data_IF_174337215340
#
_entry.id   IF_174337215340
#
_cell.length_a   1.000
_cell.length_b   1.000
_cell.length_c   1.000
_cell.angle_alpha   90.00
_cell.angle_beta   90.00
_cell.angle_gamma   90.00
#
_symmetry.space_group_name_H-M   'P 1'
#
loop_
_entity.id
_entity.type
_entity.pdbx_description
1 polymer ?
#
# COMPACT_ATOMS: atom_id res chain seq x y z
N UNK A 1 41.12 -16.60 15.26
CA UNK A 1 41.74 -16.56 13.73
C UNK A 1 40.84 -15.75 12.66
N UNK A 2 42.21 -14.81 12.09
CA UNK A 2 41.79 -14.05 10.81
C UNK A 2 41.00 -14.67 9.93
N UNK A 3 39.68 -14.51 8.86
CA UNK A 3 39.31 -14.87 7.72
C UNK A 3 39.67 -13.78 6.82
N UNK A 4 39.80 -14.31 5.61
CA UNK A 4 39.94 -13.56 4.46
C UNK A 4 38.87 -12.51 3.89
N UNK A 5 39.04 -10.92 3.87
CA UNK A 5 37.52 -10.27 3.68
C UNK A 5 36.83 -10.63 2.64
N UNK A 6 37.06 -11.74 1.65
CA UNK A 6 36.23 -12.18 0.78
C UNK A 6 34.98 -13.46 1.44
N UNK A 7 36.16 -14.32 2.13
CA UNK A 7 36.12 -15.36 3.12
C UNK A 7 34.54 -14.57 3.98
N UNK A 8 34.74 -13.44 4.47
CA UNK A 8 34.73 -12.91 5.78
C UNK A 8 32.66 -12.22 5.08
N UNK A 9 32.77 -11.90 3.49
CA UNK A 9 31.18 -10.94 2.63
C UNK A 9 30.92 -13.08 2.45
N UNK A 10 31.72 -13.81 1.86
CA UNK A 10 30.87 -14.99 1.40
C UNK A 10 29.90 -15.59 2.72
N UNK A 11 30.54 -15.23 3.91
CA UNK A 11 29.78 -15.71 5.22
C UNK A 11 28.74 -15.02 5.57
N UNK A 12 28.81 -13.73 5.32
CA UNK A 12 27.84 -12.91 5.63
C UNK A 12 26.44 -12.83 4.63
N UNK A 13 26.95 -13.22 3.25
CA UNK A 13 25.52 -13.68 2.33
C UNK A 13 24.77 -14.50 2.91
N UNK A 14 25.58 -15.74 3.26
CA UNK A 14 24.55 -16.64 3.47
C UNK A 14 24.06 -17.06 5.35
N UNK A 15 24.20 -15.66 5.80
CA UNK A 15 23.31 -15.83 7.08
C UNK A 15 21.94 -14.72 6.54
N UNK A 16 22.15 -13.68 5.64
CA UNK A 16 21.38 -12.58 5.47
C UNK A 16 20.34 -12.37 4.81
N UNK A 17 18.90 -12.69 5.33
CA UNK A 17 17.83 -13.04 4.49
C UNK A 17 17.36 -12.45 3.52
N UNK A 18 18.19 -10.92 3.14
CA UNK A 18 17.55 -9.95 2.15
C UNK A 18 18.26 -10.45 1.09
N UNK A 19 17.52 -10.46 -0.23
CA UNK A 19 17.76 -10.94 -1.39
C UNK A 19 18.62 -9.63 -1.89
N UNK A 20 18.56 -8.70 -1.92
CA UNK A 20 19.16 -7.66 -2.62
C UNK A 20 20.77 -7.63 -1.58
N UNK A 21 20.35 -7.41 -0.45
CA UNK A 21 22.06 -7.66 0.23
C UNK A 21 22.75 -8.73 -0.33
N UNK A 22 22.40 -10.16 -0.83
CA UNK A 22 23.20 -11.45 -0.94
C UNK A 22 23.52 -10.94 -2.71
N UNK A 23 22.66 -10.33 -3.28
CA UNK A 23 23.33 -9.60 -4.68
C UNK A 23 24.56 -8.88 -4.79
N UNK A 24 24.22 -7.67 -3.74
CA UNK A 24 25.12 -6.07 -4.05
C UNK A 24 26.53 -7.21 -3.61
N UNK A 25 26.31 -7.84 -2.41
CA UNK A 25 28.01 -8.64 -1.49
C UNK A 25 28.42 -9.52 -2.86
N UNK A 26 27.45 -10.43 -3.32
CA UNK A 26 27.94 -11.05 -4.27
C UNK A 26 28.44 -10.19 -5.52
N UNK A 27 28.23 -9.38 -6.36
CA UNK A 27 28.83 -8.64 -7.34
C UNK A 27 30.13 -7.62 -6.63
N UNK A 28 29.55 -7.62 -5.40
CA UNK A 28 31.15 -7.37 -4.84
C UNK A 28 32.38 -8.39 -4.76
N UNK A 29 31.61 -9.43 -4.06
CA UNK A 29 32.97 -10.42 -4.32
C UNK A 29 33.69 -10.72 -5.24
N UNK A 30 32.70 -10.49 -6.57
CA UNK A 30 33.11 -10.66 -8.16
C UNK A 30 33.93 -9.96 -8.47
N UNK A 31 33.47 -8.44 -8.33
CA UNK A 31 34.95 -7.41 -8.40
C UNK A 31 36.07 -7.28 -7.80
N UNK A 32 35.88 -7.32 -6.43
CA UNK A 32 37.30 -7.97 -5.96
C UNK A 32 38.04 -9.25 -5.94
N UNK A 33 37.01 -10.33 -6.48
CA UNK A 33 37.95 -11.44 -7.60
C UNK A 33 38.69 -11.32 -8.68
N UNK A 34 37.90 -11.02 -9.10
CA UNK A 34 38.48 -10.04 -10.60
C UNK A 34 39.27 -8.82 -11.03
N UNK A 35 39.52 -8.69 -9.69
CA UNK A 35 40.46 -7.09 -9.79
C UNK A 35 39.80 -6.13 -10.64
N UNK A 36 38.41 -6.24 -10.82
CA UNK A 36 37.10 -5.10 -11.64
C UNK A 36 37.04 -3.66 -10.95
N UNK A 37 36.52 -2.55 -11.28
CA UNK A 37 36.56 -1.32 -10.52
C UNK A 37 34.91 -1.62 -9.68
N UNK A 38 35.45 -1.82 -8.49
CA UNK A 38 34.43 -1.72 -7.05
C UNK A 38 33.78 -0.82 -7.44
N UNK A 39 34.05 0.58 -7.66
CA UNK A 39 33.70 1.97 -7.70
C UNK A 39 32.50 1.62 -8.42
N UNK A 40 32.72 1.23 -10.12
CA UNK A 40 31.66 0.93 -11.08
C UNK A 40 30.72 -0.11 -11.04
N UNK A 41 30.96 -1.12 -9.90
CA UNK A 41 30.43 -2.22 -9.76
C UNK A 41 29.09 -1.87 -8.70
N UNK A 42 29.84 -0.58 -7.82
CA UNK A 42 28.77 -0.31 -6.80
C UNK A 42 27.60 1.09 -7.30
N UNK A 43 27.74 1.90 -8.47
CA UNK A 43 27.35 2.68 -8.92
C UNK A 43 26.54 1.76 -9.65
N UNK A 44 26.28 0.54 -10.40
CA UNK A 44 25.46 0.37 -10.99
C UNK A 44 24.46 -0.62 -10.19
N UNK A 45 25.05 -1.27 -8.85
CA UNK A 45 23.80 -1.53 -7.73
C UNK A 45 22.94 -0.97 -7.40
N UNK A 46 23.72 0.58 -7.07
CA UNK A 46 23.23 1.84 -6.83
C UNK A 46 21.94 1.88 -7.50
N UNK A 47 22.34 2.18 -8.94
CA UNK A 47 21.38 2.58 -9.67
C UNK A 47 20.10 1.59 -9.85
N UNK A 48 20.55 0.28 -10.08
CA UNK A 48 19.58 -0.47 -10.34
C UNK A 48 18.64 -0.54 -9.02
N UNK A 49 18.82 -0.41 -7.78
CA UNK A 49 18.22 -0.34 -6.27
C UNK A 49 17.53 0.90 -6.53
N UNK A 50 18.20 2.16 -7.13
CA UNK A 50 17.00 3.16 -6.93
C UNK A 50 16.24 3.19 -8.17
N UNK A 51 16.59 2.15 -9.39
CA UNK A 51 15.20 2.12 -9.90
C UNK A 51 13.93 0.84 -9.60
N UNK A 52 14.74 -0.02 -8.61
CA UNK A 52 13.26 -1.06 -8.12
C UNK A 52 12.88 -0.16 -7.26
N UNK A 53 13.10 0.90 -6.56
CA UNK A 53 12.63 1.72 -5.27
C UNK A 53 11.78 2.28 -5.93
N UNK A 54 11.81 3.01 -7.28
CA UNK A 54 10.98 3.77 -7.71
C UNK A 54 10.08 3.49 -8.70
N UNK A 55 10.25 2.00 -9.08
CA UNK A 55 9.02 1.26 -9.53
C UNK A 55 8.07 0.57 -8.42
N UNK A 56 8.89 0.26 -7.49
CA UNK A 56 8.14 -0.06 -5.91
C UNK A 56 6.71 0.91 -5.82
N UNK A 57 7.66 2.26 -5.79
CA UNK A 57 7.01 3.67 -5.21
C UNK A 57 5.34 3.57 -6.44
N UNK A 58 5.98 3.36 -7.70
CA UNK A 58 4.98 4.09 -8.58
C UNK A 58 4.05 2.42 -8.56
N UNK A 59 4.25 1.01 -8.48
CA UNK A 59 3.00 -0.04 -8.26
C UNK A 59 2.51 0.49 -6.88
N UNK A 60 2.80 0.75 -6.18
CA UNK A 60 2.28 1.05 -4.88
C UNK A 60 1.27 2.23 -4.91
N UNK A 61 1.59 3.62 -6.14
CA UNK A 61 0.77 4.45 -6.41
C UNK A 61 -0.52 3.75 -6.92
N UNK A 62 -0.34 2.95 -8.15
CA UNK A 62 -0.87 2.39 -9.39
C UNK A 62 -2.36 1.70 -8.39
N UNK A 63 -1.63 0.89 -7.12
CA UNK A 63 -2.58 0.00 -6.63
C UNK A 63 -3.15 0.68 -5.26
N UNK A 64 -2.86 2.17 -5.31
CA UNK A 64 -3.64 2.56 -4.70
C UNK A 64 -5.01 3.53 -4.95
N UNK A 65 -5.20 3.50 -6.08
CA UNK A 65 -6.19 4.23 -6.75
C UNK A 65 -6.98 2.89 -6.64
N UNK A 66 -7.26 1.75 -7.26
CA UNK A 66 -8.59 1.31 -7.02
C UNK A 66 -9.13 0.91 -5.69
N UNK A 67 -7.80 1.02 -4.67
CA UNK A 67 -8.46 0.66 -3.22
C UNK A 67 -9.43 2.06 -3.32
N UNK A 68 -8.85 3.42 -3.25
CA UNK A 68 -9.41 4.82 -2.94
C UNK A 68 -11.31 4.52 -3.72
N UNK A 69 -10.92 4.19 -4.99
CA UNK A 69 -12.06 4.37 -6.03
C UNK A 69 -13.11 3.36 -5.08
N UNK A 70 -12.57 1.83 -4.36
CA UNK A 70 -13.73 1.11 -4.01
C UNK A 70 -14.22 1.63 -2.65
N UNK A 71 -13.49 2.15 -1.62
CA UNK A 71 -13.51 2.81 -0.57
C UNK A 71 -15.09 4.00 -1.03
N UNK A 72 -14.55 4.94 -2.21
CA UNK A 72 -15.64 6.19 -1.94
C UNK A 72 -16.79 5.38 -2.68
N UNK A 73 -17.07 4.35 -3.44
CA UNK A 73 -17.68 3.58 -4.13
C UNK A 73 -18.98 3.05 -2.44
N UNK A 74 -18.14 2.29 -1.98
CA UNK A 74 -19.21 1.64 -0.79
C UNK A 74 -18.94 2.54 0.23
N UNK A 75 -18.20 3.19 0.66
CA UNK A 75 -18.71 4.11 1.95
C UNK A 75 -19.57 5.55 1.85
N UNK A 76 -19.21 5.78 0.24
CA UNK A 76 -20.20 7.34 0.31
C UNK A 76 -21.00 7.07 -1.26
N UNK A 77 -21.06 6.32 -2.09
CA UNK A 77 -22.01 6.69 -2.96
C UNK A 77 -22.86 5.30 -2.76
N UNK A 78 -22.80 4.51 -1.92
CA UNK A 78 -23.61 3.15 -1.94
C UNK A 78 -25.04 3.59 -0.89
N UNK A 79 -24.22 4.14 0.13
CA UNK A 79 -25.28 4.69 0.98
C UNK A 79 -26.24 5.75 0.68
N UNK A 80 -25.47 6.92 -0.03
CA UNK A 80 -26.32 7.74 -0.41
C UNK A 80 -27.58 7.88 -1.97
N UNK A 81 -27.29 6.68 -2.69
CA UNK A 81 -28.18 5.83 -3.67
C UNK A 81 -29.13 5.13 -2.96
N UNK A 82 -28.26 4.33 -2.02
CA UNK A 82 -29.74 3.37 -1.40
C UNK A 82 -30.41 4.26 -0.65
N UNK A 83 -29.72 5.38 -0.21
CA UNK A 83 -30.78 6.50 0.54
C UNK A 83 -31.98 7.04 -0.30
N UNK A 84 -31.66 7.43 -1.33
CA UNK A 84 -32.16 8.00 -2.46
C UNK A 84 -33.18 7.10 -3.16
N UNK A 85 -32.86 5.89 -3.50
CA UNK A 85 -33.74 4.70 -3.87
C UNK A 85 -34.96 4.60 -2.87
N UNK A 86 -34.64 4.59 -1.43
CA UNK A 86 -35.47 3.86 -0.79
C UNK A 86 -36.38 4.96 -0.77
N UNK A 87 -36.20 6.24 -0.83
CA UNK A 87 -37.09 7.59 -0.56
C UNK A 87 -38.02 7.11 -1.81
N UNK A 88 -37.19 7.20 -3.10
CA UNK A 88 -38.01 7.00 -4.39
C UNK A 88 -39.34 6.25 -4.61
N UNK A 89 -38.22 5.08 -3.93
CA UNK A 89 -39.53 3.18 -3.87
C UNK A 89 -40.66 3.88 -2.90
N UNK A 90 -40.69 4.65 -1.70
CA UNK A 90 -41.37 5.27 -0.51
C UNK A 90 -42.59 5.69 -1.07
N UNK A 91 -42.05 6.92 -2.43
CA UNK A 91 -43.20 7.54 -2.79
C UNK A 91 -43.89 6.98 -3.61
N UNK A 92 -43.49 6.02 -4.43
CA UNK A 92 -43.99 5.17 -5.76
C UNK A 92 -45.51 4.00 -4.88
N UNK A 93 -44.76 3.43 -3.78
CA UNK A 93 -45.77 2.22 -2.99
C UNK A 93 -46.81 3.23 -1.86
N UNK A 94 -46.85 4.16 -1.81
CA UNK A 94 -48.12 5.19 -0.63
C UNK A 94 -47.34 4.63 0.53
N UNK A 95 -46.28 3.62 0.83
CA UNK A 95 -45.40 3.91 2.29
C UNK A 95 -45.57 5.04 2.46
N UNK A 96 -46.47 5.99 3.87
CA UNK A 96 -46.51 6.59 4.82
C UNK A 96 -45.11 6.57 5.32
N UNK A 97 -43.62 7.37 5.17
CA UNK A 97 -42.68 7.34 5.66
C UNK A 97 -42.76 8.33 7.27
N UNK A 98 -43.29 7.54 8.28
CA UNK A 98 -43.30 8.59 9.40
C UNK A 98 -42.46 9.19 9.85
N UNK A 99 -42.88 10.12 10.70
CA UNK A 99 -41.46 11.27 10.50
C UNK A 99 -40.42 10.87 11.87
N UNK A 100 -40.79 9.60 12.22
CA UNK A 100 -39.82 8.79 13.30
C UNK A 100 -39.21 7.94 12.61
N UNK A 101 -39.60 7.16 11.63
CA UNK A 101 -38.69 6.35 10.35
C UNK A 101 -37.89 6.95 9.84
N UNK A 102 -38.54 8.29 8.97
CA UNK A 102 -37.64 9.15 8.08
C UNK A 102 -36.11 9.90 9.32
N UNK A 103 -36.37 10.22 10.25
CA UNK A 103 -35.20 10.26 11.83
C UNK A 103 -34.40 9.23 11.70
N UNK A 104 -34.78 8.04 12.10
CA UNK A 104 -33.92 6.64 12.08
C UNK A 104 -33.70 6.58 10.92
N UNK A 105 -33.88 6.94 9.59
CA UNK A 105 -32.84 6.60 8.46
C UNK A 105 -32.10 7.71 8.28
N UNK A 106 -32.39 9.11 8.59
CA UNK A 106 -31.03 9.61 8.66
C UNK A 106 -29.71 9.51 9.86
N UNK A 107 -30.52 9.05 10.99
CA UNK A 107 -29.87 8.58 12.03
C UNK A 107 -28.98 7.46 11.67
N UNK A 108 -29.31 6.75 11.16
CA UNK A 108 -29.08 5.00 11.04
C UNK A 108 -27.82 5.75 9.64
N UNK A 109 -28.03 6.50 9.04
CA UNK A 109 -27.44 6.79 7.26
C UNK A 109 -25.96 7.56 7.94
N UNK A 110 -26.18 8.32 9.12
CA UNK A 110 -25.54 9.13 9.55
C UNK A 110 -24.36 8.22 10.54
N UNK A 111 -24.75 7.08 11.28
CA UNK A 111 -24.08 6.29 11.93
C UNK A 111 -23.19 5.56 11.01
N UNK A 112 -23.94 4.77 10.24
CA UNK A 112 -23.10 4.19 9.16
C UNK A 112 -22.42 4.75 8.46
N UNK A 113 -21.91 5.89 7.90
CA UNK A 113 -21.31 6.91 7.59
C UNK A 113 -20.07 7.35 8.39
N UNK A 114 -20.35 7.69 9.51
CA UNK A 114 -19.33 7.64 10.35
C UNK A 114 -18.68 6.20 10.92
N UNK A 115 -19.08 5.33 10.84
CA UNK A 115 -18.65 3.82 11.36
C UNK A 115 -17.55 3.71 10.03
N UNK A 116 -18.04 4.20 8.88
CA UNK A 116 -17.12 3.90 7.39
C UNK A 116 -16.04 4.78 7.92
N UNK A 117 -16.49 5.91 8.06
CA UNK A 117 -15.10 7.00 7.95
C UNK A 117 -14.07 6.64 8.95
N UNK A 118 -14.83 5.59 10.05
CA UNK A 118 -13.96 5.32 11.03
C UNK A 118 -12.40 4.24 10.18
N UNK A 119 -13.25 3.19 9.79
CA UNK A 119 -12.93 2.23 8.91
C UNK A 119 -11.74 2.39 8.03
N UNK A 120 -12.31 3.83 7.33
CA UNK A 120 -11.81 3.69 6.30
C UNK A 120 -10.26 4.87 6.87
N UNK A 121 -10.33 5.03 8.06
CA UNK A 121 -9.08 6.34 8.44
C UNK A 121 -8.31 5.10 9.23
N UNK A 122 -8.43 3.82 9.70
CA UNK A 122 -7.64 3.04 9.89
C UNK A 122 -6.87 2.36 8.82
N UNK A 123 -7.46 2.18 8.08
CA UNK A 123 -6.65 1.43 6.53
C UNK A 123 -6.14 2.60 5.68
N UNK A 124 -6.05 3.96 6.06
CA UNK A 124 -4.87 4.92 5.77
C UNK A 124 -4.01 4.40 6.02
N UNK A 125 -2.94 4.57 4.78
CA UNK A 125 -1.43 3.65 5.58
C UNK A 125 -0.78 5.25 6.17
N UNK A 126 -0.36 5.04 7.33
CA UNK A 126 0.39 5.82 7.42
C UNK A 126 1.93 6.07 6.77
N UNK A 127 1.53 6.62 5.65
CA UNK A 127 3.04 7.00 4.99
C UNK A 127 4.05 8.03 5.67
N UNK A 128 5.07 7.32 6.52
CA UNK A 128 6.12 7.77 7.44
C UNK A 128 6.61 7.78 5.76
N UNK A 129 7.00 9.77 5.89
CA UNK A 129 7.21 10.18 4.78
C UNK A 129 8.67 10.40 5.80
N UNK A 130 9.23 9.22 4.79
CA UNK A 130 11.33 9.46 5.12
C UNK A 130 11.46 11.01 5.07
#
# INVERSE_FOLDING_TARGET
>A
GGKSQVEALEDSISRNPSIMYRRAIWQMINALKSGADITKTLDSLVDTMIEEQKLEVQNYGEDLNPFILMYLMLAVIFPSLGATLMIVISSFTGFNLSNNMFLGMLGGLAVFQVFFLNLVKSKRPEVKAA
#
